data_IF_270996511895
#
_entry.id   IF_270996511895
#
_cell.length_a   1.000
_cell.length_b   1.000
_cell.length_c   1.000
_cell.angle_alpha   90.00
_cell.angle_beta   90.00
_cell.angle_gamma   90.00
#
_symmetry.space_group_name_H-M   'P 1'
#
loop_
_entity.id
_entity.type
_entity.pdbx_description
1 polymer ?
#
# COMPACT_ATOMS: atom_id res chain seq x y z
N UNK A 1 -8.43 -35.14 27.41
CA UNK A 1 -7.49 -34.75 26.50
C UNK A 1 -7.36 -33.41 26.36
N UNK A 2 -6.51 -32.71 26.54
CA UNK A 2 -7.17 -31.05 26.03
C UNK A 2 -5.63 -31.06 24.89
N UNK A 3 -5.97 -30.75 23.83
CA UNK A 3 -5.15 -30.40 22.58
C UNK A 3 -5.09 -28.97 23.00
N UNK A 4 -3.82 -28.50 23.31
CA UNK A 4 -3.05 -26.99 23.10
C UNK A 4 -2.99 -26.68 21.93
N UNK A 5 -3.91 -25.88 21.05
CA UNK A 5 -3.68 -24.94 20.19
C UNK A 5 -2.31 -24.09 20.45
N UNK A 6 -1.31 -24.21 20.10
CA UNK A 6 -0.50 -23.34 19.66
C UNK A 6 -0.77 -22.26 18.58
N UNK A 7 -1.36 -21.20 18.81
CA UNK A 7 -1.32 -20.66 17.72
C UNK A 7 -0.09 -19.42 17.81
N UNK A 8 0.41 -19.64 16.71
CA UNK A 8 1.92 -19.12 16.50
C UNK A 8 1.71 -17.41 15.61
N UNK A 9 1.12 -16.43 16.59
CA UNK A 9 1.01 -15.33 15.66
C UNK A 9 2.63 -14.67 15.58
N UNK A 10 2.71 -14.72 13.97
CA UNK A 10 3.85 -14.10 13.32
C UNK A 10 3.72 -12.70 13.24
N UNK A 11 3.52 -11.52 13.63
CA UNK A 11 3.39 -9.90 13.22
C UNK A 11 4.47 -9.71 12.59
N UNK A 12 3.91 -8.94 11.25
CA UNK A 12 5.28 -8.75 10.43
C UNK A 12 4.53 -6.99 10.06
N UNK A 13 5.66 -6.33 10.21
CA UNK A 13 5.76 -4.26 9.74
C UNK A 13 6.68 -4.32 8.55
N UNK A 14 5.72 -3.46 8.05
CA UNK A 14 6.38 -2.42 6.58
C UNK A 14 7.44 -2.36 6.54
N UNK A 15 8.42 -2.09 6.14
CA UNK A 15 9.56 -1.31 6.17
C UNK A 15 10.43 -0.57 5.10
N UNK A 16 10.19 0.42 4.98
CA UNK A 16 11.45 1.13 4.21
C UNK A 16 12.52 1.02 3.62
N UNK A 17 13.05 0.64 2.68
CA UNK A 17 14.45 0.65 2.22
C UNK A 17 15.31 1.51 2.72
N UNK A 18 15.38 2.80 2.86
CA UNK A 18 15.82 3.61 2.81
C UNK A 18 16.45 4.26 4.25
N UNK A 19 17.82 4.11 4.74
CA UNK A 19 18.07 4.98 5.85
C UNK A 19 18.02 6.12 6.25
N UNK A 20 16.71 6.80 5.76
CA UNK A 20 16.11 7.91 6.40
C UNK A 20 15.88 7.81 8.35
N UNK A 21 15.99 8.46 8.74
CA UNK A 21 16.65 8.52 10.46
C UNK A 21 14.77 8.74 10.54
N UNK A 22 14.60 8.13 11.58
CA UNK A 22 12.98 7.75 12.56
C UNK A 22 12.36 9.53 12.21
N UNK A 23 11.01 9.29 12.33
CA UNK A 23 10.05 10.38 11.96
C UNK A 23 10.30 11.04 11.13
N UNK A 24 9.93 9.56 10.00
CA UNK A 24 8.54 10.22 8.87
C UNK A 24 8.11 9.51 7.70
N UNK A 25 7.59 8.56 7.82
CA UNK A 25 6.86 7.84 6.21
C UNK A 25 6.51 8.05 5.16
N UNK A 26 7.08 9.41 5.14
CA UNK A 26 6.48 10.42 4.25
C UNK A 26 6.07 9.96 2.90
N UNK A 27 6.74 8.40 2.54
CA UNK A 27 6.10 8.15 0.70
C UNK A 27 4.92 7.57 0.63
N UNK A 28 5.22 6.61 1.22
CA UNK A 28 3.81 5.85 1.55
C UNK A 28 2.30 6.46 1.85
N UNK A 29 1.23 6.07 0.98
CA UNK A 29 -0.17 6.77 1.13
C UNK A 29 -1.15 5.74 2.54
N UNK A 30 -0.25 5.07 3.21
CA UNK A 30 -1.24 4.20 3.96
C UNK A 30 0.15 3.41 4.68
N UNK A 31 -0.35 3.11 6.22
CA UNK A 31 0.15 2.13 7.02
C UNK A 31 -0.47 0.70 6.82
N UNK A 32 0.04 -0.14 6.76
CA UNK A 32 -0.30 -1.65 6.28
C UNK A 32 0.56 -2.74 7.45
N UNK A 33 -0.08 -3.27 8.33
CA UNK A 33 -0.21 -3.80 9.47
C UNK A 33 -0.82 -5.64 8.99
N UNK A 34 0.24 -6.71 8.99
CA UNK A 34 -0.30 -7.97 8.08
C UNK A 34 -0.30 -9.19 9.71
N UNK A 35 -0.80 -9.63 10.28
CA UNK A 35 -0.68 -10.99 10.91
C UNK A 35 -0.93 -12.01 9.82
N UNK A 36 -0.30 -13.37 10.52
CA UNK A 36 0.03 -14.37 9.66
C UNK A 36 -0.26 -15.75 10.90
N UNK A 37 -1.56 -16.13 9.95
CA UNK A 37 -1.79 -17.59 10.86
C UNK A 37 -1.90 -18.36 10.30
N UNK A 38 -0.52 -19.64 10.29
CA UNK A 38 -0.50 -20.88 9.75
C UNK A 38 -1.42 -21.75 10.72
N UNK A 39 -2.68 -22.57 9.33
CA UNK A 39 -3.97 -23.66 10.19
C UNK A 39 -3.33 -24.67 10.01
N UNK A 40 -2.34 -25.16 10.27
CA UNK A 40 -1.46 -26.82 10.22
C UNK A 40 -2.23 -27.62 9.33
N UNK A 41 -2.72 -27.19 8.18
CA UNK A 41 -3.36 -28.07 7.18
C UNK A 41 -3.26 -27.72 5.66
N UNK A 42 -1.74 -27.03 5.35
CA UNK A 42 -1.26 -26.47 4.07
C UNK A 42 -2.27 -25.15 3.31
N UNK A 43 -3.01 -24.30 4.37
CA UNK A 43 -3.28 -23.24 4.29
C UNK A 43 -2.97 -22.17 5.27
N UNK A 44 -2.72 -20.89 4.94
CA UNK A 44 -2.30 -19.80 6.14
C UNK A 44 -3.28 -18.38 5.75
N UNK A 45 -3.86 -18.16 6.89
CA UNK A 45 -4.95 -16.84 7.23
C UNK A 45 -3.71 -15.77 6.85
N UNK A 46 -3.98 -14.72 6.11
CA UNK A 46 -3.79 -13.62 6.58
C UNK A 46 -4.50 -12.33 6.76
N UNK A 47 -4.43 -11.75 7.92
CA UNK A 47 -4.81 -10.57 7.72
C UNK A 47 -4.36 -9.40 7.95
N UNK A 48 -4.68 -8.25 7.19
CA UNK A 48 -4.65 -7.38 6.95
C UNK A 48 -5.00 -5.72 7.37
N UNK A 49 -4.30 -5.28 8.27
CA UNK A 49 -5.45 -3.59 8.76
C UNK A 49 -4.62 -2.85 8.06
N UNK A 50 -5.31 -1.28 7.11
CA UNK A 50 -4.45 -0.35 6.84
C UNK A 50 -5.37 1.01 7.26
N UNK A 51 -4.68 1.81 7.16
CA UNK A 51 -4.59 3.27 7.38
C UNK A 51 -3.96 4.00 6.88
N UNK A 52 -5.02 5.16 6.22
CA UNK A 52 -4.49 6.35 5.11
C UNK A 52 -4.01 7.49 6.10
N UNK A 53 -2.67 7.79 5.74
CA UNK A 53 -1.80 9.00 6.59
C UNK A 53 -2.62 9.87 6.28
N UNK A 54 -3.16 10.53 7.13
CA UNK A 54 -3.70 12.01 6.93
C UNK A 54 -3.24 13.14 6.18
N UNK A 55 -1.83 13.01 6.11
CA UNK A 55 -0.92 13.93 4.96
C UNK A 55 -1.55 13.36 3.45
N UNK A 56 -2.15 12.26 3.21
CA UNK A 56 -2.08 11.72 2.22
C UNK A 56 -3.75 11.53 1.59
N UNK A 57 -4.60 11.59 2.69
CA UNK A 57 -5.95 11.24 2.57
C UNK A 57 -6.57 12.07 1.10
N UNK A 58 -6.00 13.00 0.45
CA UNK A 58 -6.23 13.85 -0.76
C UNK A 58 -5.91 13.02 -1.87
N UNK A 59 -4.83 12.19 -1.63
CA UNK A 59 -3.60 11.75 -3.08
C UNK A 59 -3.89 10.27 -2.79
N UNK A 60 -4.53 9.47 -1.90
CA UNK A 60 -3.96 8.43 -1.53
C UNK A 60 -5.63 7.38 -2.46
N UNK A 61 -5.89 6.81 -3.55
CA UNK A 61 -7.12 6.45 -3.91
C UNK A 61 -6.93 5.21 -4.36
N UNK A 62 -5.91 4.13 -4.12
CA UNK A 62 -5.96 2.98 -4.51
C UNK A 62 -4.20 2.53 -4.47
N UNK A 63 -3.93 1.51 -3.22
CA UNK A 63 -2.66 0.98 -3.53
C UNK A 63 -2.74 -0.53 -3.58
N UNK A 64 -1.98 -1.38 -4.24
CA UNK A 64 -1.76 -2.12 -4.97
C UNK A 64 -0.37 -3.45 -3.85
N UNK A 65 -1.08 -4.35 -3.12
CA UNK A 65 -0.20 -5.01 -2.97
C UNK A 65 0.06 -6.85 -3.69
N UNK A 66 1.48 -7.04 -3.98
CA UNK A 66 2.01 -8.08 -4.38
C UNK A 66 2.71 -8.96 -3.71
N UNK A 67 2.11 -10.23 -3.59
CA UNK A 67 2.58 -11.72 -2.72
C UNK A 67 2.61 -12.71 -3.35
N UNK A 68 4.19 -13.00 -3.31
CA UNK A 68 4.31 -15.11 -3.56
C UNK A 68 3.60 -15.95 -3.41
N UNK A 69 2.16 -15.93 -3.80
CA UNK A 69 1.07 -17.07 -3.68
C UNK A 69 0.55 -17.27 -5.14
N UNK A 70 -0.01 -18.32 -5.72
CA UNK A 70 -0.80 -19.09 -6.47
C UNK A 70 -2.64 -19.40 -6.20
N UNK A 71 -2.56 -19.49 -4.95
CA UNK A 71 -4.18 -19.81 -4.90
C UNK A 71 -4.54 -19.12 -3.55
N UNK A 72 -5.45 -18.39 -3.50
CA UNK A 72 -6.02 -17.36 -2.71
C UNK A 72 -7.32 -16.86 -2.94
N UNK A 73 -7.95 -16.54 -1.56
CA UNK A 73 -9.44 -15.95 -1.07
C UNK A 73 -9.61 -14.92 -0.70
N UNK A 74 -10.29 -14.23 -0.65
CA UNK A 74 -11.00 -12.77 0.18
C UNK A 74 -11.86 -13.55 1.45
N UNK A 75 -11.56 -13.67 2.23
CA UNK A 75 -12.53 -14.49 3.44
C UNK A 75 -13.47 -13.56 4.13
N UNK A 76 -12.82 -12.20 4.00
CA UNK A 76 -13.68 -10.94 4.66
C UNK A 76 -12.91 -9.84 4.32
N UNK A 77 -13.86 -8.73 4.04
CA UNK A 77 -13.21 -7.18 4.12
C UNK A 77 -14.55 -6.13 4.95
N UNK A 78 -13.82 -5.24 5.62
CA UNK A 78 -14.96 -4.42 6.47
C UNK A 78 -15.41 -3.17 5.62
N UNK A 79 -15.05 -3.03 3.87
CA UNK A 79 -15.08 -2.56 3.42
C UNK A 79 -15.64 -2.52 2.06
N UNK A 80 -15.79 -3.81 1.67
CA UNK A 80 -15.85 -4.66 0.73
C UNK A 80 -14.98 -3.52 -0.38
N UNK A 81 -13.68 -3.21 -0.17
CA UNK A 81 -13.31 -2.37 -1.24
C UNK A 81 -11.48 -3.08 -2.02
N UNK A 82 -11.33 -4.63 -1.68
CA UNK A 82 -10.49 -5.15 -2.15
C UNK A 82 -11.08 -6.29 -2.97
N UNK A 83 -9.55 -6.12 -3.86
CA UNK A 83 -9.82 -7.05 -4.64
C UNK A 83 -9.01 -8.16 -5.24
N UNK A 84 -8.93 -8.89 -5.53
CA UNK A 84 -7.64 -10.24 -5.91
C UNK A 84 -7.99 -10.34 -7.08
N UNK A 85 -6.34 -10.53 -7.71
CA UNK A 85 -6.47 -10.85 -9.30
C UNK A 85 -5.13 -11.73 -9.08
N UNK A 86 -4.80 -12.92 -9.91
CA UNK A 86 -3.65 -13.40 -10.33
C UNK A 86 -2.81 -12.31 -11.43
N UNK A 87 -1.10 -12.33 -10.87
CA UNK A 87 -0.48 -11.83 -11.83
C UNK A 87 0.86 -12.76 -12.31
N UNK A 88 1.62 -12.06 -13.09
CA UNK A 88 2.62 -13.16 -13.78
C UNK A 88 3.36 -13.54 -12.26
N UNK A 89 3.84 -12.67 -11.25
CA UNK A 89 5.04 -12.75 -10.30
C UNK A 89 3.96 -13.33 -9.25
N UNK A 90 2.75 -13.70 -9.02
CA UNK A 90 1.85 -14.33 -8.03
C UNK A 90 0.90 -13.58 -7.90
N UNK A 91 0.06 -13.04 -6.38
CA UNK A 91 -1.02 -12.64 -6.29
C UNK A 91 -0.85 -11.25 -6.33
N UNK A 92 -2.17 -10.42 -6.97
CA UNK A 92 -1.87 -8.79 -6.78
C UNK A 92 -3.47 -8.71 -5.61
N UNK A 93 -3.29 -7.89 -4.81
CA UNK A 93 -4.52 -7.43 -3.94
C UNK A 93 -4.53 -6.26 -4.13
N UNK A 94 -5.68 -5.65 -4.72
CA UNK A 94 -5.98 -3.81 -4.85
C UNK A 94 -6.79 -3.51 -3.80
N UNK A 95 -6.67 -2.62 -3.21
CA UNK A 95 -7.14 -1.89 -2.28
C UNK A 95 -7.68 -0.17 -2.54
N UNK A 96 -9.09 -0.61 -2.94
CA UNK A 96 -9.40 1.21 -3.55
C UNK A 96 -10.14 1.78 -2.32
N UNK A 97 -10.52 2.85 -3.35
CA UNK A 97 -11.25 3.89 -1.95
C UNK A 97 -10.56 4.22 -1.36
N UNK A 98 -9.16 4.54 -1.11
CA UNK A 98 -8.55 4.81 -0.19
C UNK A 98 -9.26 6.63 0.82
N UNK A 99 -10.27 6.87 -0.33
CA UNK A 99 -10.05 8.44 -0.09
C UNK A 99 -11.69 8.45 0.66
N UNK A 100 -12.25 7.50 0.42
CA UNK A 100 -13.75 7.11 1.34
C UNK A 100 -13.39 5.96 2.53
N UNK A 101 -12.80 5.43 2.10
CA UNK A 101 -12.59 4.27 3.64
C UNK A 101 -10.94 4.53 4.05
N UNK A 102 -10.51 5.44 4.87
CA UNK A 102 -9.10 5.91 5.34
C UNK A 102 -8.70 4.61 6.18
N UNK A 103 -9.46 3.63 6.70
CA UNK A 103 -9.17 2.36 7.58
C UNK A 103 -9.58 1.16 7.22
N UNK A 104 -9.39 0.01 7.33
CA UNK A 104 -10.25 -1.22 7.29
C UNK A 104 -9.30 -2.17 7.42
N UNK A 105 -10.25 -3.45 7.59
CA UNK A 105 -9.33 -4.61 7.51
C UNK A 105 -10.10 -5.72 6.86
N UNK A 106 -9.15 -6.79 6.53
CA UNK A 106 -9.45 -7.76 5.50
C UNK A 106 -8.61 -8.82 5.47
N UNK A 107 -9.04 -10.51 5.28
CA UNK A 107 -8.49 -11.20 5.36
C UNK A 107 -8.99 -12.18 4.17
N UNK A 108 -7.22 -12.75 4.13
CA UNK A 108 -6.97 -14.02 2.65
C UNK A 108 -6.43 -15.04 3.15
N UNK A 109 -7.67 -16.08 2.76
CA UNK A 109 -6.79 -17.15 2.82
C UNK A 109 -5.89 -17.29 2.19
N UNK A 110 -4.90 -17.93 1.98
CA UNK A 110 -4.07 -18.67 1.09
C UNK A 110 -3.88 -20.72 1.05
N UNK A 111 -3.67 -20.93 -0.21
CA UNK A 111 -3.73 -22.52 -0.10
C UNK A 111 -2.58 -22.86 -0.40
N UNK A 112 -1.97 -24.21 -0.24
CA UNK A 112 -0.99 -24.61 -1.05
C UNK A 112 0.63 -23.83 -0.61
N UNK A 113 0.33 -23.08 0.75
CA UNK A 113 1.64 -22.57 1.48
C UNK A 113 1.66 -24.22 2.21
N UNK A 114 3.43 -24.42 1.61
CA UNK A 114 4.35 -25.74 3.13
C UNK A 114 5.02 -24.64 4.18
N UNK A 115 5.20 -23.35 3.73
CA UNK A 115 5.81 -22.44 4.92
C UNK A 115 5.48 -21.28 4.40
N UNK A 116 5.01 -20.71 5.65
CA UNK A 116 4.39 -19.00 5.30
C UNK A 116 5.62 -17.93 5.36
N UNK A 117 6.95 -18.40 5.52
CA UNK A 117 7.97 -17.47 5.14
C UNK A 117 7.90 -17.08 3.38
N UNK A 118 7.32 -18.19 2.41
CA UNK A 118 7.36 -18.47 1.09
C UNK A 118 6.13 -17.28 0.89
N UNK A 119 5.60 -16.71 1.73
CA UNK A 119 4.78 -15.33 1.37
C UNK A 119 5.27 -13.62 1.32
N UNK A 120 6.82 -14.15 1.55
CA UNK A 120 7.46 -12.91 1.58
C UNK A 120 8.39 -12.85 0.91
N UNK A 121 9.26 -11.91 0.28
CA UNK A 121 8.52 -10.41 0.32
C UNK A 121 7.10 -9.86 -0.25
N UNK A 122 6.06 -9.57 0.43
CA UNK A 122 5.14 -8.37 0.06
C UNK A 122 5.53 -7.20 -0.17
N UNK A 123 5.16 -6.73 -1.96
CA UNK A 123 5.58 -5.20 -2.35
C UNK A 123 4.35 -4.95 -2.39
N UNK A 124 4.09 -3.56 -1.52
CA UNK A 124 3.42 -2.49 -2.21
C UNK A 124 3.74 -1.67 -3.09
N UNK A 125 2.78 -1.37 -3.75
CA UNK A 125 2.72 -0.43 -4.78
C UNK A 125 1.76 0.50 -4.71
N UNK A 126 1.89 2.25 -5.05
CA UNK A 126 0.72 3.17 -5.30
C UNK A 126 1.50 4.21 -5.84
N UNK A 127 0.44 4.57 -6.69
CA UNK A 127 0.50 5.31 -7.88
C UNK A 127 -0.83 6.90 -7.12
N UNK A 128 -0.08 8.26 -6.75
CA UNK A 128 -0.84 9.08 -6.18
C UNK A 128 -0.40 10.57 -7.08
N UNK A 129 -1.60 10.79 -7.94
CA UNK A 129 -1.60 12.16 -8.65
C UNK A 129 -2.16 13.47 -7.84
N UNK A 130 -1.92 14.69 -7.95
CA UNK A 130 -2.54 15.70 -7.14
C UNK A 130 -2.44 16.40 -8.48
N UNK A 131 -3.68 17.53 -8.70
CA UNK A 131 -3.54 18.53 -9.80
C UNK A 131 -3.04 19.50 -8.14
N UNK A 132 -2.12 20.57 -8.80
CA UNK A 132 -1.97 21.27 -7.59
C UNK A 132 -1.97 22.88 -8.64
N UNK A 133 -2.53 24.05 -7.62
CA UNK A 133 -2.91 25.00 -7.80
C UNK A 133 -1.37 25.54 -8.00
N UNK A 134 -1.17 26.61 -8.75
CA UNK A 134 0.49 26.83 -8.83
C UNK A 134 0.93 27.76 -7.95
N UNK A 135 -0.07 28.64 -6.89
CA UNK A 135 0.22 29.37 -5.91
C UNK A 135 0.34 28.28 -4.17
N UNK A 136 -0.07 27.01 -4.85
CA UNK A 136 0.12 26.45 -3.34
C UNK A 136 1.43 26.01 -2.92
N UNK A 137 1.88 26.37 -1.65
CA UNK A 137 2.56 26.06 -1.17
C UNK A 137 2.98 24.47 -0.86
N UNK A 138 2.20 23.35 -1.17
CA UNK A 138 1.82 21.86 -0.40
C UNK A 138 3.02 21.02 -1.24
N UNK A 139 3.68 21.42 -1.71
CA UNK A 139 4.96 20.64 -2.57
C UNK A 139 6.48 21.28 -2.18
N UNK A 140 7.62 20.34 -1.86
CA UNK A 140 8.96 20.68 -1.75
C UNK A 140 9.25 21.12 -2.89
N UNK A 141 8.80 21.11 -3.95
CA UNK A 141 9.14 21.66 -5.40
C UNK A 141 7.79 22.36 -5.87
N UNK A 142 8.14 23.58 -6.41
CA UNK A 142 6.59 24.15 -7.12
C UNK A 142 7.81 25.15 -8.22
N UNK A 143 6.77 25.03 -9.52
CA UNK A 143 6.81 26.29 -10.11
C UNK A 143 6.04 27.47 -9.83
N UNK A 144 6.93 28.44 -10.01
CA UNK A 144 6.23 29.83 -9.19
C UNK A 144 6.11 30.49 -10.68
N UNK A 145 6.20 30.35 -11.59
CA UNK A 145 5.78 31.38 -12.67
C UNK A 145 6.47 30.85 -14.24
N UNK A 146 5.94 31.10 -15.24
CA UNK A 146 6.31 30.51 -16.46
C UNK A 146 6.46 32.27 -17.34
N UNK A 147 7.54 32.18 -17.93
CA UNK A 147 7.77 33.13 -18.65
C UNK A 147 8.38 33.30 -20.18
N UNK A 148 7.84 34.21 -21.16
CA UNK A 148 8.08 33.96 -22.42
C UNK A 148 9.76 34.44 -22.78
N UNK A 149 10.57 33.91 -23.06
CA UNK A 149 11.85 34.56 -23.13
C UNK A 149 11.75 35.51 -24.01
N UNK A 150 11.15 35.47 -25.22
CA UNK A 150 11.11 36.52 -26.24
C UNK A 150 11.23 38.30 -25.49
N UNK A 151 9.70 37.87 -25.13
CA UNK A 151 8.84 39.44 -24.33
C UNK A 151 9.00 39.43 -22.75
N UNK A 152 9.21 38.67 -21.91
CA UNK A 152 9.41 38.79 -20.82
C UNK A 152 8.07 38.62 -20.01
N UNK A 153 7.13 38.39 -20.79
CA UNK A 153 5.46 38.01 -20.40
C UNK A 153 5.41 36.51 -19.05
N UNK A 154 4.09 37.03 -18.63
CA UNK A 154 4.11 35.41 -17.49
C UNK A 154 3.25 35.10 -18.51
N UNK A 155 3.09 33.63 -18.70
CA UNK A 155 2.42 32.57 -19.47
C UNK A 155 1.58 31.52 -18.19
N UNK A 156 0.36 31.29 -18.56
CA UNK A 156 -0.49 30.77 -17.71
C UNK A 156 -0.06 29.47 -18.06
N UNK A 157 0.06 28.50 -16.45
CA UNK A 157 0.06 26.64 -16.41
C UNK A 157 -0.73 26.06 -15.47
N UNK A 158 -0.90 24.66 -15.93
CA UNK A 158 -0.94 24.20 -14.94
C UNK A 158 -0.04 23.72 -14.30
N UNK A 159 -0.21 22.55 -13.01
CA UNK A 159 0.80 21.91 -12.21
C UNK A 159 0.06 20.67 -11.81
N UNK A 160 0.94 19.70 -12.47
CA UNK A 160 0.52 18.21 -11.58
C UNK A 160 1.95 17.22 -11.03
N UNK A 161 1.13 16.93 -9.72
CA UNK A 161 2.35 16.12 -8.91
C UNK A 161 2.07 14.86 -9.05
N UNK A 162 2.99 13.95 -9.35
CA UNK A 162 2.98 12.41 -9.48
C UNK A 162 3.88 11.94 -8.49
N UNK A 163 3.73 10.84 -7.69
CA UNK A 163 4.30 10.27 -6.41
C UNK A 163 4.11 8.78 -6.79
N UNK A 164 4.96 8.27 -6.87
CA UNK A 164 4.74 6.71 -6.90
C UNK A 164 6.29 5.84 -6.30
N UNK A 165 6.22 4.84 -5.94
CA UNK A 165 6.89 3.81 -5.08
C UNK A 165 7.98 3.11 -6.36
N UNK A 166 9.27 2.61 -5.89
CA UNK A 166 9.92 1.97 -7.21
C UNK A 166 10.00 0.32 -6.30
N UNK A 167 9.48 0.42 -5.38
CA UNK A 167 9.80 -0.99 -4.44
C UNK A 167 9.54 -0.48 -2.48
N UNK A 168 8.65 -1.10 -1.97
CA UNK A 168 8.07 -0.83 -0.86
C UNK A 168 7.88 -2.20 -0.17
N UNK A 169 8.76 -3.01 0.81
CA UNK A 169 8.42 -4.60 1.22
C UNK A 169 8.08 -4.51 2.38
N UNK A 170 7.29 -5.91 2.55
CA UNK A 170 6.48 -6.38 4.10
C UNK A 170 7.94 -7.55 3.94
N UNK A 171 8.69 -7.22 5.25
CA UNK A 171 9.49 -8.32 5.21
C UNK A 171 9.82 -9.00 6.40
#
# INVERSE_FOLDING_TARGET
MLANLYSIHHLWKSVPKSSVGDDTNVLLPIVLTTWVNNNDNGTVTLTFEYEVLESKKDVAKEVQLVMPASNATIESSDNDNVTLTYVEDGLSLKIAKLDEFTSGSFEVLVGDVDDEENLFPMELYFEASKVIEPSSKNAVVSVTSITANETGEELPFDMYYNTSNEGYYIV
#
